data_IF_301172002204
#
_entry.id   IF_301172002204
#
_cell.length_a   1.000
_cell.length_b   1.000
_cell.length_c   1.000
_cell.angle_alpha   90.00
_cell.angle_beta   90.00
_cell.angle_gamma   90.00
#
_symmetry.space_group_name_H-M   'P 1'
#
loop_
_entity.id
_entity.type
_entity.pdbx_description
1 polymer ?
#
# COMPACT_ATOMS: atom_id res chain seq x y z
N UNK A 1 12.87 4.95 3.93
CA UNK A 1 12.50 3.36 3.69
C UNK A 1 13.74 2.46 3.55
N UNK A 2 13.88 1.81 3.84
CA UNK A 2 15.36 0.57 3.78
C UNK A 2 14.71 -0.63 3.29
N UNK A 3 15.31 -0.99 2.55
CA UNK A 3 15.05 -2.50 1.58
C UNK A 3 15.13 -3.34 3.12
N UNK A 4 13.99 -4.52 2.67
CA UNK A 4 13.87 -5.60 3.70
C UNK A 4 15.26 -6.66 3.76
N UNK A 5 16.35 -6.61 4.40
CA UNK A 5 16.88 -7.92 4.48
C UNK A 5 16.89 -9.02 4.22
N UNK A 6 15.52 -9.33 4.62
CA UNK A 6 14.78 -11.02 4.72
C UNK A 6 14.64 -11.22 3.40
N UNK A 7 13.87 -10.06 2.56
CA UNK A 7 13.91 -10.57 1.37
C UNK A 7 14.87 -10.01 -0.10
N UNK A 8 15.41 -9.27 0.25
CA UNK A 8 16.58 -8.37 -0.76
C UNK A 8 15.31 -7.41 -1.29
N UNK A 9 14.55 -6.82 -0.99
CA UNK A 9 13.48 -6.32 -1.57
C UNK A 9 12.40 -7.27 -2.39
N UNK A 10 12.56 -8.31 -3.10
CA UNK A 10 11.68 -9.07 -3.33
C UNK A 10 9.94 -9.25 -2.61
N UNK A 11 9.54 -8.90 -1.75
CA UNK A 11 8.32 -8.84 -1.03
C UNK A 11 8.50 -10.59 -0.93
N UNK A 12 8.80 -11.61 -0.97
CA UNK A 12 8.57 -13.08 -1.25
C UNK A 12 10.15 -13.89 -0.22
N UNK A 13 9.74 -14.48 0.13
CA UNK A 13 10.61 -15.62 0.89
C UNK A 13 10.61 -16.84 -0.57
N UNK A 14 11.96 -17.91 -0.04
CA UNK A 14 11.93 -19.31 -0.67
C UNK A 14 11.94 -20.43 0.56
N UNK A 15 10.60 -21.15 1.05
CA UNK A 15 10.93 -22.49 1.57
C UNK A 15 11.85 -23.19 1.33
N UNK A 16 12.85 -23.42 1.57
CA UNK A 16 12.88 -25.14 0.61
C UNK A 16 13.00 -26.30 1.87
N UNK A 17 12.12 -27.17 1.44
CA UNK A 17 12.12 -28.36 2.31
C UNK A 17 12.17 -29.46 1.53
N UNK A 18 13.31 -30.38 1.11
CA UNK A 18 13.97 -31.11 0.67
C UNK A 18 13.74 -30.54 -1.33
N UNK A 19 12.73 -31.65 -1.79
CA UNK A 19 12.45 -31.61 -3.51
C UNK A 19 11.62 -30.24 -3.09
N UNK A 20 10.62 -29.60 -2.59
CA UNK A 20 9.55 -28.46 -3.06
C UNK A 20 10.02 -27.22 -2.53
N UNK A 21 10.06 -26.17 -2.57
CA UNK A 21 10.12 -25.02 -2.80
C UNK A 21 8.70 -23.96 -2.56
N UNK A 22 8.68 -23.82 -1.85
CA UNK A 22 7.54 -22.89 -1.85
C UNK A 22 7.60 -21.45 -1.44
N UNK A 23 7.42 -20.34 -2.67
CA UNK A 23 6.99 -19.07 -2.31
C UNK A 23 6.09 -18.64 -1.37
N UNK A 24 6.63 -17.73 -0.22
CA UNK A 24 5.89 -17.32 0.56
C UNK A 24 6.26 -15.39 0.64
N UNK A 25 4.76 -15.01 1.16
CA UNK A 25 5.35 -13.57 1.26
C UNK A 25 6.03 -13.31 2.40
N UNK A 26 6.98 -12.54 2.52
CA UNK A 26 7.83 -12.11 3.69
C UNK A 26 7.59 -11.59 4.77
N UNK A 27 7.25 -11.87 5.70
CA UNK A 27 6.55 -11.51 7.56
C UNK A 27 7.05 -10.44 7.64
N UNK A 28 8.86 -10.37 7.43
CA UNK A 28 9.57 -9.10 7.65
C UNK A 28 8.89 -7.68 7.46
N UNK A 29 8.55 -7.61 6.22
CA UNK A 29 7.78 -6.67 5.34
C UNK A 29 6.23 -6.44 4.90
N UNK A 30 6.09 -7.52 5.23
CA UNK A 30 4.39 -8.17 5.06
C UNK A 30 4.23 -7.78 2.92
N UNK A 31 5.18 -7.79 2.47
CA UNK A 31 4.86 -8.32 1.02
C UNK A 31 5.80 -7.22 0.44
N UNK A 32 5.58 -5.61 0.90
CA UNK A 32 6.12 -4.60 0.44
C UNK A 32 7.70 -4.08 -0.10
N UNK A 33 8.44 -5.66 -0.07
CA UNK A 33 9.74 -5.19 -0.16
C UNK A 33 11.19 -4.71 0.83
N UNK A 34 10.39 -3.37 1.04
CA UNK A 34 10.95 -2.56 2.29
C UNK A 34 10.18 -2.50 3.60
N UNK A 35 11.18 -2.22 4.25
CA UNK A 35 10.43 -1.84 6.02
C UNK A 35 10.46 -0.28 6.09
N UNK A 36 9.33 0.21 6.40
CA UNK A 36 9.37 1.77 6.84
C UNK A 36 9.84 2.02 8.25
N UNK A 37 11.09 2.54 8.34
CA UNK A 37 11.56 2.97 9.52
C UNK A 37 11.29 4.03 10.11
N UNK A 38 10.61 4.91 9.45
CA UNK A 38 9.97 6.42 9.63
C UNK A 38 9.11 6.67 9.35
N UNK A 39 7.72 6.10 9.61
CA UNK A 39 6.51 5.71 9.28
C UNK A 39 6.19 7.49 8.96
N UNK A 40 5.18 7.83 7.99
CA UNK A 40 4.78 9.22 7.62
C UNK A 40 3.88 8.94 8.99
N UNK A 41 3.89 10.16 9.56
CA UNK A 41 2.79 10.95 10.41
C UNK A 41 1.14 11.18 9.58
N UNK A 42 1.24 11.38 8.80
CA UNK A 42 -0.14 12.11 8.12
C UNK A 42 -0.96 10.38 7.89
N UNK A 43 -0.21 9.48 6.91
CA UNK A 43 -0.57 8.11 6.63
C UNK A 43 -0.19 6.95 7.55
N UNK A 44 0.67 7.73 8.37
CA UNK A 44 1.17 6.02 9.32
C UNK A 44 1.54 5.13 8.84
N UNK A 45 2.40 4.80 7.43
CA UNK A 45 2.62 3.86 6.67
C UNK A 45 1.92 3.28 6.08
N UNK A 46 0.69 3.85 5.53
CA UNK A 46 -0.12 3.36 4.53
C UNK A 46 -0.36 3.89 3.19
N UNK A 47 0.84 4.74 2.93
CA UNK A 47 0.85 5.58 1.85
C UNK A 47 -0.64 6.32 1.11
N UNK A 48 -1.73 6.02 1.91
CA UNK A 48 -2.94 6.71 1.68
C UNK A 48 -3.45 7.70 2.79
N UNK A 49 -3.90 8.86 2.52
CA UNK A 49 -4.65 9.63 3.89
C UNK A 49 -6.18 9.87 3.16
N UNK A 50 -7.11 9.77 3.60
CA UNK A 50 -8.40 10.22 3.44
C UNK A 50 -8.94 11.91 3.29
N UNK A 51 -8.94 12.46 2.36
CA UNK A 51 -9.13 14.08 2.56
C UNK A 51 -10.50 14.43 2.06
N UNK A 52 -10.82 15.21 2.65
CA UNK A 52 -12.20 15.72 2.87
C UNK A 52 -12.59 16.99 1.55
N UNK A 53 -12.59 16.58 0.53
CA UNK A 53 -12.49 17.83 -0.62
C UNK A 53 -13.87 18.25 -0.95
N UNK A 54 -14.28 19.51 -0.34
CA UNK A 54 -15.79 20.35 -0.54
C UNK A 54 -15.75 21.01 -2.34
N UNK A 55 -16.64 19.96 -2.81
CA UNK A 55 -16.60 19.81 -4.28
C UNK A 55 -18.09 21.54 -4.03
N UNK A 56 -17.35 22.64 -5.00
CA UNK A 56 -18.46 23.93 -4.97
C UNK A 56 -19.05 23.42 -6.27
N UNK A 57 -20.06 22.87 -6.32
CA UNK A 57 -21.05 22.54 -7.68
C UNK A 57 -21.81 24.23 -8.14
N UNK A 58 -21.40 24.76 -9.10
CA UNK A 58 -22.21 25.72 -9.69
C UNK A 58 -23.49 25.38 -10.20
N UNK A 59 -24.50 25.05 -10.24
CA UNK A 59 -25.84 24.83 -10.95
C UNK A 59 -26.44 25.81 -11.82
N UNK A 60 -26.33 25.50 -12.74
CA UNK A 60 -26.77 26.50 -14.14
C UNK A 60 -28.29 26.38 -14.02
N UNK A 61 -28.81 27.90 -13.97
CA UNK A 61 -29.75 27.34 -14.05
C UNK A 61 -30.45 27.04 -15.52
N UNK A 62 -31.13 25.19 -15.21
CA UNK A 62 -31.86 25.13 -16.62
C UNK A 62 -31.44 23.82 -16.30
N UNK A 63 -30.78 23.01 -15.01
CA UNK A 63 -30.65 21.37 -14.87
C UNK A 63 -31.97 21.22 -14.88
N UNK A 64 -32.22 19.51 -15.94
CA UNK A 64 -33.21 18.42 -15.63
C UNK A 64 -32.67 17.72 -14.97
N UNK A 65 -33.37 17.39 -13.39
CA UNK A 65 -33.19 16.50 -13.05
C UNK A 65 -33.55 15.23 -12.92
N UNK A 66 -32.61 13.79 -13.45
CA UNK A 66 -32.88 12.81 -14.10
C UNK A 66 -31.91 12.26 -14.57
N UNK A 67 -31.13 11.34 -13.06
CA UNK A 67 -30.46 10.30 -13.28
C UNK A 67 -29.64 9.69 -12.19
#
# INVERSE_FOLDING_TARGET
>A
PKTCTTCQGSGQIRMQQGFFAVQQTCPSCRGQGTIIEDPCTSCHGRGVKEETKTLSVKIPAGVDTGD
#
